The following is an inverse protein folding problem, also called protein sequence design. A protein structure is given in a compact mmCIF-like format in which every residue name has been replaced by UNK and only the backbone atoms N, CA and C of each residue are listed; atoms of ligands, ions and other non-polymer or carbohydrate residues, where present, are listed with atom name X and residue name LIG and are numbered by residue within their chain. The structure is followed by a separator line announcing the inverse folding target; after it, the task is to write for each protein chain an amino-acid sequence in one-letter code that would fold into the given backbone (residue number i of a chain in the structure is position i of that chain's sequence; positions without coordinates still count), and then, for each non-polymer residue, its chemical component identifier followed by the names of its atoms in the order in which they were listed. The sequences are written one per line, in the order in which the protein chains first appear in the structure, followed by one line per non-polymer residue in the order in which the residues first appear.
data_IF_612596842498
#
_entry.id   IF_612596842498
#
_cell.length_a   1.000
_cell.length_b   1.000
_cell.length_c   1.000
_cell.angle_alpha   90.00
_cell.angle_beta   90.00
_cell.angle_gamma   90.00
#
_symmetry.space_group_name_H-M   'P 1'
#
loop_
_entity.id
_entity.type
_entity.pdbx_description
1 polymer ?
#
# COMPACT_ATOMS: atom_id res chain seq x y z
N UNK A 1 -3.43 5.19 18.25
CA UNK A 1 -4.97 4.79 17.54
C UNK A 1 -4.32 3.60 16.84
N UNK A 2 -4.99 2.68 17.47
CA UNK A 2 -4.92 1.15 17.29
C UNK A 2 -6.02 0.65 15.48
N UNK A 3 -5.78 0.09 14.77
CA UNK A 3 -5.96 -0.62 13.55
C UNK A 3 -6.49 -1.79 14.09
N UNK A 4 -7.60 -2.50 13.90
CA UNK A 4 -8.23 -3.56 14.20
C UNK A 4 -8.76 -4.28 12.91
N UNK A 5 -8.34 -5.02 12.25
CA UNK A 5 -8.62 -5.48 10.80
C UNK A 5 -10.05 -6.18 10.83
N UNK A 6 -9.96 -7.28 12.03
CA UNK A 6 -11.31 -7.60 12.53
C UNK A 6 -12.91 -7.24 12.23
N UNK A 7 -12.57 -5.71 12.90
CA UNK A 7 -13.63 -5.52 12.54
C UNK A 7 -14.18 -4.59 11.01
N UNK A 8 -13.45 -5.08 10.57
CA UNK A 8 -14.30 -4.81 8.82
C UNK A 8 -14.05 -6.12 7.98
N UNK A 9 -15.07 -6.09 6.80
CA UNK A 9 -15.10 -7.11 5.82
C UNK A 9 -14.42 -6.88 5.02
N UNK A 10 -13.97 -8.12 4.94
CA UNK A 10 -12.88 -8.18 3.67
C UNK A 10 -13.47 -8.39 2.02
N UNK A 11 -13.52 -7.80 0.89
CA UNK A 11 -13.61 -8.11 -0.37
C UNK A 11 -12.83 -9.07 -1.29
N UNK A 12 -11.46 -8.83 -1.01
CA UNK A 12 -10.60 -9.32 -1.42
C UNK A 12 -9.21 -9.12 -1.25
N UNK A 13 -8.69 -10.55 -1.54
CA UNK A 13 -6.99 -10.37 -0.59
C UNK A 13 -6.27 -11.30 -2.31
N UNK A 14 -5.29 -10.83 -2.24
CA UNK A 14 -4.07 -11.14 -3.28
C UNK A 14 -2.97 -10.76 -2.90
N UNK A 15 -1.89 -11.34 -3.68
CA UNK A 15 -0.41 -10.56 -4.13
C UNK A 15 -0.64 -9.41 -4.93
N UNK A 16 0.38 -8.18 -4.75
CA UNK A 16 1.04 -7.25 -5.32
C UNK A 16 2.16 -6.74 -5.59
N UNK A 17 2.87 -6.72 -6.42
CA UNK A 17 3.56 -5.86 -6.79
C UNK A 17 3.73 -4.47 -6.91
N UNK A 18 4.22 -3.67 -5.58
CA UNK A 18 4.22 -2.52 -5.82
C UNK A 18 5.65 -2.02 -6.74
N UNK A 19 5.44 -1.24 -7.78
CA UNK A 19 6.89 -0.93 -8.50
C UNK A 19 7.03 0.68 -7.87
N UNK A 20 8.36 0.38 -7.64
CA UNK A 20 8.50 2.44 -7.35
C UNK A 20 9.17 2.54 -8.35
N UNK A 21 10.20 3.40 -8.39
CA UNK A 21 10.99 4.44 -9.38
C UNK A 21 12.21 3.69 -9.96
N UNK A 22 12.25 4.09 -11.07
CA UNK A 22 13.06 3.37 -11.46
C UNK A 22 14.12 3.44 -11.38
N UNK A 23 14.87 2.17 -11.08
CA UNK A 23 15.99 1.93 -10.18
C UNK A 23 15.93 0.85 -9.08
N UNK A 24 14.72 1.29 -8.48
CA UNK A 24 14.48 0.47 -7.03
C UNK A 24 13.69 -0.35 -7.23
N UNK A 25 14.09 -1.69 -6.07
CA UNK A 25 13.47 -3.03 -5.97
C UNK A 25 12.20 -3.29 -5.70
N UNK A 26 11.21 -3.47 -6.57
CA UNK A 26 9.78 -3.63 -6.28
C UNK A 26 8.90 -4.51 -4.63
N UNK A 27 8.12 -3.98 -4.43
CA UNK A 27 7.89 -4.60 -2.74
C UNK A 27 7.11 -5.33 -3.59
N UNK A 28 7.16 -6.50 -2.80
CA UNK A 28 5.67 -7.64 -2.83
C UNK A 28 5.51 -8.06 -1.98
N UNK A 29 3.67 -7.46 -2.02
CA UNK A 29 2.92 -7.58 -0.64
C UNK A 29 1.49 -7.78 -0.73
N UNK A 30 1.07 -7.98 0.19
CA UNK A 30 0.15 -9.01 0.51
C UNK A 30 -1.01 -7.26 0.44
N UNK A 31 -2.12 -7.58 -0.50
CA UNK A 31 -3.42 -6.60 -0.56
C UNK A 31 -4.81 -7.04 -0.06
N UNK A 32 -5.08 -6.28 1.00
CA UNK A 32 -6.55 -6.53 1.08
C UNK A 32 -7.21 -5.49 1.38
N UNK A 33 -8.09 -5.57 0.33
CA UNK A 33 -9.28 -4.39 -0.21
C UNK A 33 -10.57 -5.23 1.41
N UNK A 34 -10.54 -3.98 1.95
CA UNK A 34 -11.99 -4.01 2.73
C UNK A 34 -13.02 -2.93 2.34
N UNK A 35 -13.66 -3.19 2.69
CA UNK A 35 -14.87 -2.39 2.82
C UNK A 35 -15.16 -0.63 2.78
N UNK A 36 -13.90 -0.27 3.42
CA UNK A 36 -13.25 1.03 3.79
C UNK A 36 -11.95 1.49 3.31
N UNK A 37 -11.52 1.03 3.21
CA UNK A 37 -10.27 0.83 3.05
C UNK A 37 -9.71 -0.12 2.25
N UNK A 38 -8.38 0.21 1.54
CA UNK A 38 -7.20 -1.03 0.46
C UNK A 38 -6.36 -0.68 2.15
N UNK A 39 -5.85 -1.96 2.54
CA UNK A 39 -4.30 -1.98 3.36
C UNK A 39 -3.44 -2.63 2.58
N UNK A 40 -2.04 -2.05 2.74
CA UNK A 40 -0.83 -2.80 1.52
C UNK A 40 0.09 -3.48 2.83
N UNK A 41 0.33 -4.54 2.91
CA UNK A 41 0.41 -5.53 4.22
C UNK A 41 1.90 -6.14 3.14
N UNK A 42 3.55 -5.54 4.01
CA UNK A 42 4.45 -6.47 3.55
C UNK A 42 4.67 -7.26 4.35
N UNK A 43 5.43 -8.77 4.09
CA UNK A 43 5.78 -9.98 4.28
C UNK A 43 6.54 -9.76 4.74
N UNK A 44 7.39 -9.98 6.35
CA UNK A 44 8.38 -9.77 7.22
C UNK A 44 8.81 -10.96 7.86
N UNK A 45 9.39 -11.99 7.21
CA UNK A 45 9.59 -13.66 7.88
C UNK A 45 7.89 -13.97 8.08
N UNK A 46 7.70 -14.32 8.91
CA UNK A 46 6.48 -15.06 9.48
C UNK A 46 5.37 -13.50 9.81
N UNK A 47 5.76 -12.79 9.67
CA UNK A 47 4.44 -11.64 9.90
C UNK A 47 4.41 -10.44 8.84
N UNK A 48 3.02 -9.80 9.22
CA UNK A 48 2.88 -8.84 8.23
C UNK A 48 3.24 -7.31 8.58
N UNK A 49 3.55 -6.65 8.16
CA UNK A 49 3.78 -5.23 8.48
C UNK A 49 3.27 -4.44 7.74
N UNK A 50 3.01 -3.28 8.39
CA UNK A 50 2.32 -1.76 8.26
C UNK A 50 3.34 -0.94 8.01
N UNK A 51 3.94 -0.35 7.01
CA UNK A 51 4.83 0.18 7.10
C UNK A 51 4.92 1.95 5.77
N UNK A 52 4.76 2.89 5.75
CA UNK A 52 5.27 3.98 5.39
C UNK A 52 6.14 3.87 4.62
N UNK A 53 5.70 4.04 3.13
CA UNK A 53 7.00 4.12 2.49
C UNK A 53 7.14 5.43 1.69
N UNK A 54 8.65 6.10 1.61
CA UNK A 54 9.03 7.36 1.18
C UNK A 54 9.70 7.09 0.24
N UNK A 55 9.64 7.96 -0.62
CA UNK A 55 9.97 8.00 -1.93
C UNK A 55 11.36 8.13 -2.18
N UNK A 56 12.24 8.99 -1.16
CA UNK A 56 13.63 8.99 -1.97
C UNK A 56 14.17 8.97 -0.05
N UNK A 57 15.17 8.63 0.08
CA UNK A 57 16.22 8.85 1.00
C UNK A 57 17.22 10.28 1.74
N UNK A 58 17.34 11.05 0.12
CA UNK A 58 18.20 12.35 -0.72
C UNK A 58 17.54 13.23 -0.31
N UNK A 59 16.12 13.76 -0.13
CA UNK A 59 15.66 14.92 -0.37
C UNK A 59 15.46 15.70 0.79
N UNK A 60 15.90 16.78 1.27
CA UNK A 60 15.42 17.71 2.44
C UNK A 60 14.25 18.17 2.46
N UNK A 61 13.08 18.33 1.24
CA UNK A 61 11.88 18.86 0.94
C UNK A 61 10.80 17.79 1.53
N UNK A 62 10.26 17.96 2.57
CA UNK A 62 8.75 17.32 2.70
C UNK A 62 8.38 16.33 1.52
N UNK A 63 9.14 14.83 2.07
CA UNK A 63 8.62 13.86 1.29
C UNK A 63 7.10 13.06 1.09
N UNK A 64 6.80 13.34 0.06
CA UNK A 64 5.42 12.42 0.05
C UNK A 64 5.45 11.05 0.90
N UNK A 65 5.16 11.11 1.93
CA UNK A 65 5.25 9.92 2.63
C UNK A 65 3.77 9.07 1.90
N UNK A 66 4.03 8.24 1.13
CA UNK A 66 2.80 6.68 1.06
C UNK A 66 2.48 6.46 2.00
N UNK A 67 1.01 6.56 2.41
CA UNK A 67 0.48 5.66 3.46
C UNK A 67 -0.08 4.21 3.26
N UNK A 68 0.53 3.06 4.00
CA UNK A 68 0.27 1.76 3.43
C UNK A 68 -1.62 0.65 3.59
N UNK A 69 -1.98 2.25 3.79
CA UNK A 69 -3.75 2.53 4.02
C UNK A 69 -4.38 2.91 3.88
N UNK A 70 -5.14 3.26 2.63
CA UNK A 70 -5.75 3.73 1.70
C UNK A 70 -7.50 3.86 1.52
N UNK A 71 -7.52 5.36 2.37
CA UNK A 71 -9.21 4.78 2.53
C UNK A 71 -10.18 5.28 1.21
N UNK A 72 -10.97 4.49 0.89
CA UNK A 72 -12.05 5.36 -0.20
C UNK A 72 -13.10 5.58 0.13
N UNK A 73 -12.56 7.24 -0.39
CA UNK A 73 -13.04 8.71 -0.48
C UNK A 73 -13.46 8.47 -1.93
N UNK A 74 -14.20 10.13 -1.91
CA UNK A 74 -14.63 10.34 -3.21
C UNK A 74 -13.46 11.22 -4.01
N UNK A 75 -12.26 11.02 -3.43
CA UNK A 75 -11.08 11.28 -4.30
C UNK A 75 -10.14 10.20 -4.54
N UNK A 76 -10.51 8.91 -4.06
CA UNK A 76 -9.92 7.94 -4.99
C UNK A 76 -9.93 7.63 -6.49
N UNK A 77 -9.02 6.88 -7.34
CA UNK A 77 -9.71 6.95 -8.58
C UNK A 77 -8.39 5.92 -8.54
N UNK A 78 -8.76 5.01 -9.90
CA UNK A 78 -7.95 3.92 -10.28
C UNK A 78 -8.03 3.89 -12.25
N UNK A 79 -6.91 3.64 -12.92
CA UNK A 79 -6.87 3.46 -14.21
C UNK A 79 -6.35 2.06 -14.71
N UNK A 80 -6.47 2.31 -15.70
CA UNK A 80 -5.40 1.38 -16.63
C UNK A 80 -4.40 1.70 -16.55
N UNK A 81 -3.41 0.96 -16.33
CA UNK A 81 -2.00 0.91 -16.80
C UNK A 81 -1.23 0.67 -18.63
N UNK A 82 -1.17 1.14 -19.06
CA UNK A 82 -1.06 0.51 -20.56
C UNK A 82 0.11 -0.79 -20.36
N UNK A 83 0.48 -1.57 -21.06
CA UNK A 83 1.43 -2.70 -21.28
C UNK A 83 2.00 -2.51 -22.34
N UNK A 84 3.29 -1.76 -22.94
CA UNK A 84 3.42 -0.94 -24.17
C UNK A 84 4.88 -2.41 -24.24
#
# INVERSE_FOLDING_TARGET
MNLDLTKHRLIYEGPLTWRLSKGQKNLELLVLVLEQFIVLLQKDSDKYILKNYSSNKNCPKEEASHSPIIAFGQQFLYRAVATG
#
